data_IF_177626022012
#
_entry.id   IF_177626022012
#
_cell.length_a   1.000
_cell.length_b   1.000
_cell.length_c   1.000
_cell.angle_alpha   90.00
_cell.angle_beta   90.00
_cell.angle_gamma   90.00
#
_symmetry.space_group_name_H-M   'P 1'
#
loop_
_entity.id
_entity.type
_entity.pdbx_description
1 polymer ?
#
# COMPACT_ATOMS: atom_id res chain seq x y z
N UNK A 1 -10.55 -18.20 -2.27
CA UNK A 1 -9.99 -17.09 -2.19
C UNK A 1 -8.73 -17.08 -2.91
N UNK A 2 -8.56 -15.91 -4.00
CA UNK A 2 -6.67 -15.46 -4.93
C UNK A 2 -5.86 -15.24 -3.64
N UNK A 3 -4.59 -15.12 -4.19
CA UNK A 3 -3.82 -14.58 -3.44
C UNK A 3 -4.14 -13.13 -3.44
N UNK A 4 -4.03 -12.62 -4.24
CA UNK A 4 -5.00 -10.96 -4.66
C UNK A 4 -5.85 -10.88 -3.67
N UNK A 5 -7.18 -11.67 -3.74
CA UNK A 5 -7.69 -11.07 -2.66
C UNK A 5 -7.19 -11.24 -0.94
N UNK A 6 -6.20 -11.81 -0.69
CA UNK A 6 -5.52 -11.42 0.81
C UNK A 6 -4.86 -10.94 0.68
N UNK A 7 -4.08 -10.21 -0.42
CA UNK A 7 -3.26 -9.05 -0.21
C UNK A 7 -4.32 -7.98 0.00
N UNK A 8 -5.39 -7.84 -0.94
CA UNK A 8 -6.62 -6.67 -0.79
C UNK A 8 -6.83 -6.77 0.49
N UNK A 9 -7.35 -8.50 1.45
CA UNK A 9 -7.60 -8.16 2.71
C UNK A 9 -6.77 -7.22 3.57
N UNK A 10 -5.02 -7.52 3.56
CA UNK A 10 -4.13 -7.26 4.33
C UNK A 10 -4.06 -5.75 3.93
N UNK A 11 -3.54 -5.32 2.76
CA UNK A 11 -3.93 -3.63 2.24
C UNK A 11 -5.32 -2.75 3.15
N UNK A 12 -6.20 -3.02 3.63
CA UNK A 12 -7.65 -2.78 4.22
C UNK A 12 -7.29 -2.70 5.51
N UNK A 13 -6.28 -3.66 5.89
CA UNK A 13 -6.40 -4.08 7.31
C UNK A 13 -5.32 -2.75 7.81
N UNK A 14 -4.17 -2.67 7.07
CA UNK A 14 -3.00 -1.89 7.17
C UNK A 14 -2.88 -0.67 7.05
N UNK A 15 -3.96 0.02 5.57
CA UNK A 15 -4.54 1.40 5.87
C UNK A 15 -5.58 1.88 6.90
N UNK A 16 -6.63 1.18 6.55
CA UNK A 16 -7.33 1.60 7.45
C UNK A 16 -7.64 1.70 9.17
N UNK A 17 -7.51 0.33 9.09
CA UNK A 17 -8.04 -0.96 10.66
C UNK A 17 -6.70 0.03 11.39
N UNK A 18 -5.27 -0.42 11.13
CA UNK A 18 -3.77 -0.33 11.77
C UNK A 18 -3.72 1.20 11.92
N UNK A 19 -3.90 2.18 10.13
CA UNK A 19 -3.38 3.83 10.69
C UNK A 19 -4.36 4.48 11.46
N UNK A 20 -3.52 4.97 12.65
CA UNK A 20 -4.24 5.60 13.42
C UNK A 20 -4.39 6.98 13.16
N UNK A 21 -4.77 8.27 13.76
CA UNK A 21 -5.09 9.62 13.14
C UNK A 21 -3.60 10.24 12.76
N UNK A 22 -2.42 9.98 13.92
CA UNK A 22 -1.35 10.74 14.24
C UNK A 22 -0.51 9.98 12.12
N UNK A 23 -0.69 8.75 11.82
CA UNK A 23 -0.27 8.67 10.31
C UNK A 23 -1.35 8.94 9.84
N UNK A 24 -2.34 9.14 9.87
CA UNK A 24 -3.18 9.47 9.09
C UNK A 24 -3.25 11.26 8.78
N UNK A 25 -2.67 12.49 9.46
CA UNK A 25 -2.46 13.29 9.36
C UNK A 25 -1.27 14.21 8.68
N UNK A 26 -0.35 13.15 8.91
CA UNK A 26 1.06 13.52 8.78
C UNK A 26 1.78 13.04 7.73
N UNK A 27 1.18 11.73 7.39
CA UNK A 27 1.98 11.25 6.57
C UNK A 27 2.22 11.43 4.99
N UNK A 28 0.86 12.76 4.97
CA UNK A 28 0.68 12.81 3.16
C UNK A 28 1.67 13.93 2.81
N UNK A 29 2.95 13.86 1.53
CA UNK A 29 3.83 14.75 1.06
C UNK A 29 5.02 15.36 2.07
N UNK A 30 5.12 14.22 3.12
CA UNK A 30 6.59 14.23 4.00
C UNK A 30 7.35 12.73 4.15
N UNK A 31 7.91 12.63 2.71
CA UNK A 31 8.60 11.34 2.99
C UNK A 31 9.59 10.67 4.01
N UNK A 32 10.03 12.04 4.46
CA UNK A 32 11.05 11.64 5.71
C UNK A 32 10.21 11.89 6.58
N UNK A 33 9.06 11.75 7.20
CA UNK A 33 8.15 11.69 8.37
C UNK A 33 8.40 10.56 8.65
N UNK A 34 8.68 10.61 10.46
CA UNK A 34 8.42 9.08 11.10
C UNK A 34 7.04 8.45 11.11
N UNK A 35 6.19 9.64 10.64
CA UNK A 35 4.28 8.87 10.23
C UNK A 35 4.45 8.17 8.56
N UNK A 36 5.12 8.63 8.10
CA UNK A 36 5.12 7.76 6.56
C UNK A 36 5.80 6.69 6.61
N UNK A 37 7.07 7.03 7.28
CA UNK A 37 7.84 5.66 7.62
C UNK A 37 7.11 4.40 8.61
N UNK A 38 6.63 4.86 9.52
CA UNK A 38 5.78 4.34 10.34
C UNK A 38 4.61 3.37 9.70
N UNK A 39 3.72 4.45 9.17
CA UNK A 39 2.77 3.67 8.12
C UNK A 39 3.03 3.10 7.47
N UNK A 40 3.99 3.00 6.41
CA UNK A 40 4.45 2.20 5.41
C UNK A 40 5.07 1.00 5.40
N UNK A 41 5.47 0.76 7.04
CA UNK A 41 5.83 -0.37 7.49
C UNK A 41 4.82 -1.10 7.88
N UNK A 42 3.82 -0.46 8.74
CA UNK A 42 2.70 -1.22 9.48
C UNK A 42 1.85 -1.59 8.45
N UNK A 43 2.03 -0.90 7.36
CA UNK A 43 1.22 -1.18 5.94
C UNK A 43 1.92 -2.93 5.53
N UNK A 44 2.97 -2.61 5.06
CA UNK A 44 3.57 -3.57 4.49
C UNK A 44 3.82 -5.18 5.18
N UNK A 45 3.86 -5.10 6.99
CA UNK A 45 3.78 -6.21 7.15
C UNK A 45 1.98 -6.35 7.42
N UNK A 46 1.19 -5.78 7.26
CA UNK A 46 -0.38 -6.50 7.20
C UNK A 46 -0.29 -6.68 5.74
N UNK A 47 0.24 -6.71 4.94
CA UNK A 47 0.31 -7.24 3.65
C UNK A 47 0.79 -8.32 3.74
N UNK A 48 2.23 -8.16 4.17
CA UNK A 48 2.84 -9.51 3.60
C UNK A 48 2.37 -10.81 4.71
N UNK A 49 1.61 -10.77 6.18
CA UNK A 49 0.99 -11.71 6.67
C UNK A 49 0.10 -12.05 6.20
N UNK A 50 -0.91 -11.31 5.37
CA UNK A 50 -2.06 -11.54 4.19
C UNK A 50 -1.65 -12.68 3.21
N UNK A 51 -0.36 -11.76 2.46
CA UNK A 51 0.56 -12.84 1.47
C UNK A 51 1.09 -14.61 2.27
N UNK A 52 1.49 -14.78 3.88
CA UNK A 52 1.85 -15.84 4.24
C UNK A 52 0.44 -16.53 4.30
N UNK A 53 -0.60 -16.15 4.89
CA UNK A 53 -1.70 -16.59 5.31
C UNK A 53 -2.53 -17.26 4.00
N UNK A 54 -2.30 -16.27 2.73
CA UNK A 54 -3.29 -16.75 1.90
C UNK A 54 -2.20 -17.53 0.60
N UNK A 55 -1.40 -17.78 0.71
CA UNK A 55 -0.02 -18.32 0.14
C UNK A 55 -1.10 -19.70 -0.05
N UNK A 56 -0.82 -20.37 -0.83
CA UNK A 56 -1.47 -21.69 -1.03
C UNK A 56 0.07 -23.26 -0.70
N UNK A 57 0.88 -22.05 -1.14
CA UNK A 57 2.73 -23.00 -0.89
C UNK A 57 3.12 -22.13 0.15
N UNK A 58 4.70 -22.48 0.25
CA UNK A 58 5.48 -22.17 0.85
C UNK A 58 6.26 -21.42 0.05
N UNK A 59 5.66 -20.33 0.51
CA UNK A 59 6.84 -18.89 0.08
C UNK A 59 7.96 -18.90 0.45
N UNK A 60 8.63 -18.51 -0.79
CA UNK A 60 10.32 -18.56 -0.70
C UNK A 60 10.51 -17.13 0.46
N UNK A 61 11.81 -16.87 0.63
CA UNK A 61 12.52 -15.68 1.30
C UNK A 61 12.67 -14.87 0.44
N UNK A 62 12.83 -15.28 -0.62
CA UNK A 62 13.11 -14.27 -1.85
C UNK A 62 11.67 -13.26 -2.35
N UNK A 63 10.29 -14.67 -2.34
CA UNK A 63 9.39 -13.49 -2.70
C UNK A 63 8.30 -12.80 -1.55
N UNK A 64 9.36 -13.00 0.02
CA UNK A 64 9.08 -12.32 0.84
C UNK A 64 9.39 -11.27 0.41
N UNK A 65 11.00 -11.01 0.76
CA UNK A 65 12.07 -10.14 0.43
C UNK A 65 11.73 -8.98 -0.53
N UNK A 66 11.16 -9.63 -1.82
CA UNK A 66 11.10 -8.95 -2.96
C UNK A 66 9.48 -8.07 -2.77
N UNK A 67 8.47 -9.03 -2.34
CA UNK A 67 7.16 -8.10 -1.93
C UNK A 67 7.23 -7.11 -0.71
N UNK A 68 7.98 -7.54 0.25
CA UNK A 68 7.85 -6.42 0.79
C UNK A 68 8.62 -5.21 0.65
N UNK A 69 10.16 -5.31 -0.26
CA UNK A 69 10.50 -3.98 -0.67
C UNK A 69 8.99 -3.57 -1.21
N UNK A 70 8.76 -4.00 -2.73
CA UNK A 70 7.73 -3.77 -3.73
C UNK A 70 6.72 -3.00 -3.16
N UNK A 71 6.16 -3.37 -1.99
CA UNK A 71 5.15 -2.54 -1.58
C UNK A 71 5.53 -1.57 -0.26
N UNK A 72 6.62 -1.80 0.27
CA UNK A 72 6.88 -0.81 1.04
C UNK A 72 7.36 0.94 0.40
N UNK A 73 8.48 0.12 -0.58
CA UNK A 73 8.87 1.31 -1.44
C UNK A 73 7.79 1.85 -2.13
N UNK A 74 6.73 1.10 -3.13
CA UNK A 74 5.40 2.15 -3.76
C UNK A 74 4.67 2.61 -2.87
N UNK A 75 4.41 2.11 -1.58
CA UNK A 75 3.55 3.03 -0.55
C UNK A 75 4.36 3.97 0.06
N UNK A 76 5.83 4.28 0.23
CA UNK A 76 5.95 5.59 0.60
C UNK A 76 6.52 6.57 -1.03
N UNK A 77 6.39 6.07 -1.81
CA UNK A 77 6.37 7.18 -2.94
C UNK A 77 4.82 7.51 -3.08
N UNK A 78 4.01 7.09 -3.37
CA UNK A 78 2.56 7.11 -3.17
C UNK A 78 1.99 8.19 -2.47
N UNK A 79 2.26 7.69 -0.84
CA UNK A 79 2.02 8.87 0.55
C UNK A 79 2.72 10.45 0.56
N UNK A 80 4.06 9.03 0.74
CA UNK A 80 5.28 10.76 0.77
C UNK A 80 5.74 11.78 -0.21
N UNK A 81 5.52 11.16 -1.31
CA UNK A 81 5.54 12.42 -2.46
C UNK A 81 3.95 12.61 -2.21
N UNK A 82 2.76 12.60 -2.44
CA UNK A 82 1.14 12.85 -2.08
C UNK A 82 0.69 12.33 -4.28
N UNK A 83 1.34 11.24 -4.12
CA UNK A 83 1.16 11.51 -5.81
C UNK A 83 -0.74 10.86 -5.77
N UNK A 84 -1.14 10.95 -5.53
CA UNK A 84 -2.83 10.89 -5.70
C UNK A 84 -3.70 12.22 -5.91
N UNK A 85 -2.69 13.15 -5.16
CA UNK A 85 -3.08 14.37 -4.87
C UNK A 85 -2.38 15.23 -6.13
N UNK A 86 -1.33 14.96 -6.66
CA UNK A 86 -0.63 15.10 -8.23
C UNK A 86 -1.38 14.62 -9.11
N UNK A 87 -1.68 13.66 -9.16
CA UNK A 87 -2.47 13.28 -10.19
C UNK A 87 -3.76 13.24 -10.28
N UNK A 88 -4.45 13.87 -9.24
CA UNK A 88 -5.68 14.67 -9.18
C UNK A 88 -5.97 15.84 -10.07
N UNK A 89 -3.94 17.11 -10.05
CA UNK A 89 -3.79 17.84 -10.46
C UNK A 89 -3.69 17.60 -12.14
N UNK A 90 -3.13 16.99 -12.25
CA UNK A 90 -2.54 16.65 -14.14
C UNK A 90 -4.11 16.14 -14.85
N UNK A 91 -5.26 15.47 -13.95
CA UNK A 91 -6.09 15.47 -14.78
C UNK A 91 -7.24 16.28 -14.46
N UNK A 92 -7.21 17.17 -13.88
CA UNK A 92 -8.18 18.12 -13.24
C UNK A 92 -9.24 17.68 -12.33
N UNK A 93 -9.01 16.61 -11.70
CA UNK A 93 -9.57 15.82 -11.07
C UNK A 93 -10.72 16.44 -9.68
N UNK A 94 -12.24 16.44 -9.53
CA UNK A 94 -12.71 16.51 -8.51
C UNK A 94 -12.10 16.31 -6.99
N UNK A 95 -11.48 17.72 -6.50
CA UNK A 95 -10.52 17.98 -5.17
C UNK A 95 -11.37 17.79 -3.82
N UNK A 96 -12.12 16.12 -3.80
CA UNK A 96 -13.00 16.32 -2.52
C UNK A 96 -11.41 15.24 -1.73
N UNK A 97 -11.80 15.24 -0.39
CA UNK A 97 -10.83 13.93 0.03
C UNK A 97 -11.75 12.77 -0.38
N UNK A 98 -12.41 12.28 -0.71
CA UNK A 98 -13.22 10.67 -0.65
C UNK A 98 -12.68 10.36 -2.20
N UNK A 99 -12.59 11.42 -3.13
CA UNK A 99 -11.91 11.29 -4.34
C UNK A 99 -10.40 10.78 -4.40
N UNK A 100 -9.97 11.91 -3.85
CA UNK A 100 -8.48 11.60 -3.62
C UNK A 100 -8.09 10.41 -2.64
N UNK A 101 -9.12 9.89 -1.90
CA UNK A 101 -8.63 8.41 -1.21
C UNK A 101 -8.94 7.40 -2.12
N UNK A 102 -10.28 7.65 -2.83
CA UNK A 102 -10.36 6.17 -4.01
C UNK A 102 -9.35 6.57 -5.21
N UNK A 103 -8.52 7.41 -5.40
CA UNK A 103 -7.44 7.26 -6.25
C UNK A 103 -6.06 6.39 -5.81
N UNK A 104 -5.65 7.72 -4.73
CA UNK A 104 -4.81 6.64 -4.02
C UNK A 104 -4.95 5.04 -3.62
N UNK A 105 -6.30 4.96 -2.88
CA UNK A 105 -6.83 3.28 -2.83
C UNK A 105 -6.27 2.53 -4.26
N UNK A 106 -6.82 3.10 -5.08
CA UNK A 106 -6.50 2.71 -6.71
C UNK A 106 -5.16 1.95 -7.23
N UNK A 107 -4.48 3.75 -6.61
CA UNK A 107 -2.83 3.26 -7.14
C UNK A 107 -2.49 1.85 -6.11
N UNK A 108 -2.15 1.49 -5.20
CA UNK A 108 -2.13 0.67 -4.16
C UNK A 108 -2.86 -0.50 -4.33
N UNK A 109 -4.08 -0.67 -4.79
CA UNK A 109 -4.46 -1.91 -5.50
C UNK A 109 -3.75 -2.32 -6.86
N UNK A 110 -3.22 -1.60 -7.89
CA UNK A 110 -2.58 -1.61 -8.55
C UNK A 110 -0.94 -2.45 -8.32
N UNK A 111 -0.37 -1.62 -7.58
CA UNK A 111 0.92 -2.35 -6.78
C UNK A 111 0.50 -3.77 -6.48
N UNK A 112 -0.45 -4.02 -5.61
CA UNK A 112 -0.89 -5.73 -5.28
C UNK A 112 -0.97 -6.29 -6.43
N UNK A 113 -1.56 -5.99 -7.51
CA UNK A 113 -1.54 -6.54 -8.27
C UNK A 113 -0.25 -7.18 -9.16
N UNK A 114 0.55 -5.73 -9.59
CA UNK A 114 1.96 -6.27 -10.03
C UNK A 114 2.80 -7.02 -9.28
N UNK A 115 2.64 -6.88 -7.67
CA UNK A 115 3.20 -8.15 -6.85
C UNK A 115 2.38 -9.21 -6.86
N UNK A 116 1.21 -9.43 -7.15
CA UNK A 116 0.75 -11.19 -7.34
C UNK A 116 1.29 -11.43 -8.57
N UNK A 117 1.47 -10.30 -9.92
CA UNK A 117 1.58 -11.03 -11.27
C UNK A 117 3.10 -11.46 -11.61
N UNK A 118 4.20 -10.85 -10.84
CA UNK A 118 5.39 -10.93 -11.31
C UNK A 118 6.58 -11.88 -9.87
N UNK A 119 5.94 -11.42 -8.54
CA UNK A 119 6.76 -11.98 -7.35
C UNK A 119 6.25 -13.56 -7.20
N UNK A 120 4.63 -13.52 -7.39
CA UNK A 120 3.85 -15.24 -7.02
C UNK A 120 3.87 -15.65 -8.03
N UNK A 121 4.60 -15.68 -8.55
CA UNK A 121 4.19 -17.16 -10.55
C UNK A 121 4.90 -17.86 -9.93
#
# INVERSE_FOLDING_TARGET
>A
MTLFTWLLIGHLIGDWMLQNDWMARYKRGRWWSLECITHCLIYSLSVLLAAWWGGQEALTFSQLLSSFFLVFVSHWLIDGFNLSGWWGQVINQTQTDFVRIMVDQSMHLIVLGVCVSWIFV
#
